data_IF_231518520973
#
_entry.id   IF_231518520973
#
_cell.length_a   1.000
_cell.length_b   1.000
_cell.length_c   1.000
_cell.angle_alpha   90.00
_cell.angle_beta   90.00
_cell.angle_gamma   90.00
#
_symmetry.space_group_name_H-M   'P 1'
#
loop_
_entity.id
_entity.type
_entity.pdbx_description
1 polymer ?
#
# COMPACT_ATOMS: atom_id res chain seq x y z
N UNK A 1 -13.12 7.52 15.03
CA UNK A 1 -12.19 8.87 15.13
C UNK A 1 -10.79 8.74 14.43
N UNK A 2 -10.60 9.03 13.27
CA UNK A 2 -9.05 9.37 13.06
C UNK A 2 -7.89 9.88 14.17
N UNK A 3 -6.43 8.99 13.72
CA UNK A 3 -5.90 9.43 14.39
C UNK A 3 -5.57 10.79 13.94
N UNK A 4 -4.64 11.52 15.15
CA UNK A 4 -4.38 12.63 14.45
C UNK A 4 -3.19 13.32 13.56
N UNK A 5 -2.66 12.40 13.08
CA UNK A 5 -1.51 12.26 12.04
C UNK A 5 -2.09 12.39 10.55
N UNK A 6 -3.40 12.17 10.44
CA UNK A 6 -4.76 11.59 9.55
C UNK A 6 -5.41 12.56 9.18
N UNK A 7 -5.77 13.12 10.41
CA UNK A 7 -7.06 14.35 10.46
C UNK A 7 -5.94 15.86 9.86
N UNK A 8 -4.65 15.70 10.18
CA UNK A 8 -3.16 16.99 9.80
C UNK A 8 -3.62 16.63 8.43
N UNK A 9 -3.60 15.34 7.51
CA UNK A 9 -3.50 15.35 6.52
C UNK A 9 -5.14 15.98 5.61
N UNK A 10 -6.04 15.13 6.14
CA UNK A 10 -7.63 15.99 5.78
C UNK A 10 -7.56 17.75 5.83
N UNK A 11 -7.41 18.37 6.81
CA UNK A 11 -7.69 19.53 7.19
C UNK A 11 -6.56 20.27 6.21
N UNK A 12 -4.86 19.57 6.16
CA UNK A 12 -3.92 21.12 5.50
C UNK A 12 -4.41 20.51 4.28
N UNK A 13 -4.71 19.41 3.56
CA UNK A 13 -4.72 19.56 2.14
C UNK A 13 -5.53 20.28 1.41
N UNK A 14 -3.98 21.18 0.76
CA UNK A 14 -4.51 22.07 -0.28
C UNK A 14 -5.70 22.06 -1.49
N UNK A 15 -6.34 22.76 -1.31
CA UNK A 15 -7.24 23.09 -2.30
C UNK A 15 -7.39 22.15 -3.91
N UNK A 16 -5.77 23.30 -4.41
CA UNK A 16 -4.97 22.91 -5.68
C UNK A 16 -4.72 21.29 -6.31
N UNK A 17 -4.57 21.17 -5.37
CA UNK A 17 -4.12 19.33 -4.90
C UNK A 17 -5.03 18.30 -4.79
N UNK A 18 -6.06 18.86 -4.25
CA UNK A 18 -7.49 18.07 -4.47
C UNK A 18 -8.49 17.91 -5.27
N UNK A 19 -8.11 19.33 -6.51
CA UNK A 19 -8.64 19.92 -7.84
C UNK A 19 -7.78 19.00 -8.73
N UNK A 20 -6.71 19.02 -8.67
CA UNK A 20 -5.94 17.96 -9.50
C UNK A 20 -5.95 16.25 -8.95
N UNK A 21 -6.71 15.92 -8.52
CA UNK A 21 -6.83 14.99 -8.09
C UNK A 21 -8.31 14.64 -8.78
N UNK A 22 -9.30 15.78 -9.24
CA UNK A 22 -10.85 15.37 -9.17
C UNK A 22 -11.13 14.61 -8.09
N UNK A 23 -10.99 15.02 -6.56
CA UNK A 23 -11.52 14.63 -5.40
C UNK A 23 -11.85 15.81 -4.44
N UNK A 24 -13.30 15.68 -3.71
CA UNK A 24 -13.20 16.63 -2.42
C UNK A 24 -12.81 16.29 -1.37
N UNK A 25 -12.56 17.24 0.06
CA UNK A 25 -12.23 16.88 0.92
C UNK A 25 -12.68 15.82 1.85
N UNK A 26 -14.04 15.62 1.72
CA UNK A 26 -14.80 14.59 2.15
C UNK A 26 -14.49 13.35 1.66
N UNK A 27 -14.42 13.28 0.39
CA UNK A 27 -13.91 11.82 0.00
C UNK A 27 -12.47 11.23 0.55
N UNK A 28 -11.89 12.54 0.46
CA UNK A 28 -10.46 12.27 0.80
C UNK A 28 -10.40 11.98 2.66
N UNK A 29 -11.47 12.32 2.82
CA UNK A 29 -11.03 11.85 4.39
C UNK A 29 -11.94 10.51 4.67
N UNK A 30 -13.41 10.19 3.93
CA UNK A 30 -13.22 8.68 3.37
C UNK A 30 -12.13 7.63 3.20
N UNK A 31 -11.59 7.97 1.72
CA UNK A 31 -10.50 7.21 1.75
C UNK A 31 -9.46 6.78 2.48
N UNK A 32 -9.16 7.89 3.33
CA UNK A 32 -8.02 8.00 4.79
C UNK A 32 -8.66 7.20 5.67
N UNK A 33 -9.91 7.51 5.93
CA UNK A 33 -10.68 6.32 6.85
C UNK A 33 -10.76 4.79 6.64
N UNK A 34 -11.46 4.48 5.35
CA UNK A 34 -11.42 3.03 4.94
C UNK A 34 -9.21 2.30 4.65
N UNK A 35 -8.33 3.38 4.50
CA UNK A 35 -7.20 3.34 4.64
C UNK A 35 -6.92 2.86 6.00
N UNK A 36 -6.98 3.70 7.39
CA UNK A 36 -6.45 3.59 8.34
C UNK A 36 -7.37 1.73 8.95
N UNK A 37 -8.55 1.97 8.57
CA UNK A 37 -9.41 0.82 8.79
C UNK A 37 -8.66 -0.49 8.91
N UNK A 38 -8.13 -0.52 7.52
CA UNK A 38 -7.57 -1.77 6.38
C UNK A 38 -5.80 -1.93 7.19
N UNK A 39 -4.96 -0.70 7.58
CA UNK A 39 -4.29 -1.12 8.46
C UNK A 39 -3.82 -1.35 9.71
N UNK A 40 -5.12 -1.16 10.57
CA UNK A 40 -5.18 -1.67 12.07
C UNK A 40 -5.92 -3.03 11.97
N UNK A 41 -6.53 -3.16 11.46
CA UNK A 41 -7.28 -4.48 11.29
C UNK A 41 -6.60 -5.66 10.58
N UNK A 42 -6.13 -5.27 8.96
CA UNK A 42 -5.53 -6.42 8.57
C UNK A 42 -4.11 -6.88 8.45
N UNK A 43 -3.52 -5.27 8.43
CA UNK A 43 -1.63 -5.34 8.43
C UNK A 43 -1.07 -6.01 8.98
N UNK A 44 -0.03 -7.05 9.20
CA UNK A 44 0.42 -7.41 10.29
C UNK A 44 1.50 -6.40 10.89
N UNK A 45 1.60 -6.60 12.27
CA UNK A 45 2.55 -6.02 12.69
C UNK A 45 3.75 -6.52 12.92
N UNK A 46 4.72 -5.70 13.40
CA UNK A 46 5.93 -5.61 13.66
C UNK A 46 6.47 -6.99 14.20
N UNK A 47 7.12 -8.03 13.81
CA UNK A 47 6.95 -9.29 14.36
C UNK A 47 6.10 -10.38 13.87
N UNK A 48 5.23 -10.11 13.75
CA UNK A 48 4.51 -11.24 12.48
C UNK A 48 4.43 -11.58 11.26
N UNK A 49 4.49 -12.40 10.82
CA UNK A 49 4.25 -13.02 9.36
C UNK A 49 3.84 -12.39 8.89
N UNK A 50 5.04 -11.60 7.68
CA UNK A 50 4.13 -11.37 6.90
C UNK A 50 2.91 -11.89 5.69
N UNK A 51 2.21 -11.29 5.01
CA UNK A 51 1.49 -11.87 4.59
C UNK A 51 1.92 -12.82 3.48
N UNK A 52 1.53 -14.05 2.82
CA UNK A 52 2.03 -14.86 2.03
C UNK A 52 1.15 -14.67 0.75
N UNK A 53 1.96 -14.16 -0.04
CA UNK A 53 1.62 -13.82 -1.90
C UNK A 53 2.00 -14.63 -2.58
N UNK A 54 1.78 -14.83 -4.01
CA UNK A 54 2.00 -16.02 -5.15
C UNK A 54 2.10 -14.82 -6.24
N UNK A 55 3.34 -14.19 -6.84
CA UNK A 55 3.56 -13.21 -7.88
C UNK A 55 3.87 -13.73 -8.98
N UNK A 56 3.65 -13.34 -9.95
CA UNK A 56 4.64 -13.24 -11.45
C UNK A 56 6.09 -12.70 -11.33
N UNK A 57 7.27 -13.53 -11.54
CA UNK A 57 8.69 -12.72 -12.24
C UNK A 57 8.46 -12.52 -13.46
N UNK A 58 9.12 -11.05 -13.92
CA UNK A 58 9.62 -10.54 -14.48
C UNK A 58 10.97 -10.90 -15.29
N UNK A 59 11.37 -10.90 -16.75
CA UNK A 59 12.78 -11.09 -16.85
C UNK A 59 13.66 -9.66 -16.83
N UNK A 60 14.89 -9.57 -17.05
CA UNK A 60 15.76 -8.51 -17.40
C UNK A 60 14.74 -7.00 -17.96
N UNK A 61 14.26 -7.36 -18.81
CA UNK A 61 13.19 -6.67 -19.59
C UNK A 61 11.95 -6.04 -19.51
N UNK A 62 11.82 -6.39 -18.47
CA UNK A 62 10.42 -6.20 -17.78
C UNK A 62 9.11 -7.19 -18.45
N UNK A 63 9.74 -8.34 -18.94
CA UNK A 63 8.25 -9.35 -19.82
C UNK A 63 8.30 -10.24 -18.65
N UNK A 64 6.92 -11.03 -18.47
CA UNK A 64 6.12 -12.10 -17.97
C UNK A 64 6.67 -13.18 -18.41
N UNK A 65 6.61 -14.13 -17.62
CA UNK A 65 7.81 -15.30 -17.65
C UNK A 65 6.92 -16.32 -17.54
N UNK A 66 5.70 -16.30 -16.90
CA UNK A 66 4.65 -17.43 -16.67
C UNK A 66 5.07 -18.15 -15.40
N UNK A 67 6.50 -17.79 -14.63
CA UNK A 67 7.20 -18.17 -13.93
C UNK A 67 6.07 -17.67 -12.65
N UNK A 68 6.01 -18.43 -11.08
CA UNK A 68 5.44 -18.16 -10.30
C UNK A 68 6.12 -17.92 -9.10
N UNK A 69 6.28 -16.86 -8.38
CA UNK A 69 7.06 -17.13 -7.08
C UNK A 69 5.83 -16.79 -5.63
N UNK A 70 6.09 -18.08 -4.39
CA UNK A 70 5.61 -17.41 -3.59
C UNK A 70 6.39 -16.82 -2.22
N UNK A 71 6.00 -15.77 -1.32
CA UNK A 71 7.03 -15.36 -0.55
C UNK A 71 7.49 -16.32 0.50
N UNK A 72 6.64 -17.10 0.84
CA UNK A 72 7.08 -17.49 2.02
C UNK A 72 8.40 -18.99 1.68
N UNK A 73 8.85 -18.84 -0.04
CA UNK A 73 9.56 -20.24 -0.19
C UNK A 73 10.51 -19.25 0.08
N UNK A 74 11.27 -18.27 0.53
CA UNK A 74 12.45 -17.24 1.07
C UNK A 74 12.24 -17.40 2.39
N UNK A 75 11.54 -18.13 2.72
CA UNK A 75 11.67 -17.54 4.51
C UNK A 75 13.14 -18.38 5.05
N UNK A 76 13.47 -17.84 6.14
CA UNK A 76 14.92 -17.81 6.55
C UNK A 76 16.09 -16.88 5.98
N UNK A 77 15.70 -15.94 4.65
CA UNK A 77 16.30 -15.02 4.60
C UNK A 77 15.47 -13.33 4.26
N UNK A 78 16.31 -12.35 4.79
CA UNK A 78 15.87 -11.03 4.67
C UNK A 78 15.69 -10.58 3.84
N UNK A 79 14.30 -10.25 3.53
CA UNK A 79 13.71 -9.95 2.01
C UNK A 79 13.21 -8.21 2.07
N UNK A 80 13.30 -7.27 1.74
CA UNK A 80 12.70 -5.90 1.12
C UNK A 80 11.71 -5.86 0.45
N UNK A 81 10.76 -5.48 0.90
CA UNK A 81 9.76 -5.50 -0.38
C UNK A 81 9.28 -4.23 -0.94
N UNK A 82 9.50 -3.75 -2.24
CA UNK A 82 9.39 -2.28 -2.44
C UNK A 82 8.27 -2.33 -3.90
N UNK A 83 7.50 -1.42 -3.23
CA UNK A 83 6.25 -1.25 -4.18
C UNK A 83 6.55 0.07 -5.20
N UNK A 84 6.30 0.14 -6.55
CA UNK A 84 6.52 1.21 -7.45
C UNK A 84 5.18 1.13 -8.27
N UNK A 85 5.27 2.18 -9.00
CA UNK A 85 4.03 2.15 -10.41
C UNK A 85 5.47 1.56 -11.57
N UNK A 86 4.29 0.62 -12.18
CA UNK A 86 4.86 0.55 -13.31
C UNK A 86 3.83 0.94 -14.51
N UNK A 87 4.23 2.18 -15.16
CA UNK A 87 2.90 2.71 -16.61
C UNK A 87 4.10 2.48 -17.43
#
# INVERSE_FOLDING_TARGET
KLPEKFEKIVTNSKQEWLDTRGMTRDELRTLIEGRVIRDQEVSPKVGEDAPDFDVEILDAQGKRTDKMMKLSSQFGVPIGLVFGSYT
#
